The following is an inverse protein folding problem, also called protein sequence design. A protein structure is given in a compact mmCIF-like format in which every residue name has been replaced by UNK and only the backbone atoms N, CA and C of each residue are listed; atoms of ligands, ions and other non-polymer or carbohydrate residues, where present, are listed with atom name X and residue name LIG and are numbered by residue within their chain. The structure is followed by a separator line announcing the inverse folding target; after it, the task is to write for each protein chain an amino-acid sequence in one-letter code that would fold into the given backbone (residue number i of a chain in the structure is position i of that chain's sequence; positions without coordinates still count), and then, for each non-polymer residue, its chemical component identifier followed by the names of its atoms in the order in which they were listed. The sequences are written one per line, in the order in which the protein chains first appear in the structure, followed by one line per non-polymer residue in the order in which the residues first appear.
data_IF_022187644534
#
_entry.id   IF_022187644534
#
_cell.length_a   1.000
_cell.length_b   1.000
_cell.length_c   1.000
_cell.angle_alpha   90.00
_cell.angle_beta   90.00
_cell.angle_gamma   90.00
#
_symmetry.space_group_name_H-M   'P 1'
#
loop_
_entity.id
_entity.type
_entity.pdbx_description
1 polymer ?
#
# COMPACT_ATOMS: atom_id res chain seq x y z
N UNK A 1 4.66 -15.57 -9.34
CA UNK A 1 4.80 -14.39 -9.35
C UNK A 1 6.26 -13.94 -9.87
N UNK A 2 6.07 -13.39 -10.86
CA UNK A 2 7.24 -12.35 -11.30
C UNK A 2 8.33 -11.80 -10.27
N UNK A 3 9.86 -12.10 -10.51
CA UNK A 3 10.48 -10.67 -9.38
C UNK A 3 11.18 -10.04 -10.51
N UNK A 4 10.48 -8.39 -9.79
CA UNK A 4 10.95 -7.65 -10.29
C UNK A 4 12.60 -7.35 -10.37
N UNK A 5 13.24 -6.67 -11.13
CA UNK A 5 14.33 -6.40 -11.90
C UNK A 5 14.83 -5.37 -12.10
N UNK A 6 16.21 -4.87 -11.16
CA UNK A 6 16.94 -3.64 -11.71
C UNK A 6 18.01 -3.44 -12.09
N UNK A 7 18.86 -2.44 -12.69
CA UNK A 7 20.25 -2.85 -13.05
C UNK A 7 21.18 -2.49 -12.27
N UNK A 8 22.43 -2.08 -12.07
CA UNK A 8 23.62 -1.20 -11.43
C UNK A 8 23.10 -0.24 -11.01
N UNK A 9 22.52 0.21 -11.61
CA UNK A 9 22.12 2.11 -11.32
C UNK A 9 20.64 2.19 -10.42
N UNK A 10 19.94 0.78 -10.09
CA UNK A 10 18.47 0.81 -9.60
C UNK A 10 17.84 1.11 -10.66
N UNK A 11 18.00 1.47 -12.12
CA UNK A 11 17.08 1.58 -12.78
C UNK A 11 16.13 -0.06 -13.18
N UNK A 12 14.80 0.55 -12.80
CA UNK A 12 14.12 -0.55 -13.33
C UNK A 12 14.06 -1.26 -14.69
N UNK A 13 14.21 -3.12 -14.80
CA UNK A 13 14.33 -3.82 -15.79
C UNK A 13 13.11 -4.44 -15.86
N UNK A 14 13.13 -5.15 -17.00
CA UNK A 14 11.47 -6.02 -17.28
C UNK A 14 12.11 -7.35 -16.07
N UNK A 15 10.54 -7.53 -15.19
CA UNK A 15 10.78 -8.49 -14.44
C UNK A 15 11.34 -9.75 -15.17
N UNK A 16 11.61 -10.83 -14.18
CA UNK A 16 11.89 -12.72 -14.56
C UNK A 16 11.07 -13.61 -13.61
N UNK A 17 10.63 -14.80 -14.51
CA UNK A 17 10.68 -15.73 -13.79
C UNK A 17 11.82 -16.11 -12.18
N UNK A 18 11.06 -16.22 -11.34
CA UNK A 18 11.87 -16.83 -10.21
C UNK A 18 12.82 -17.86 -10.23
N UNK A 19 12.78 -18.98 -11.21
CA UNK A 19 13.84 -19.74 -11.37
C UNK A 19 14.65 -19.10 -12.05
N UNK A 20 14.59 -18.24 -13.15
CA UNK A 20 15.75 -17.81 -13.76
C UNK A 20 16.12 -16.70 -12.96
N UNK A 21 15.94 -15.94 -11.60
CA UNK A 21 15.84 -15.10 -10.38
C UNK A 21 16.88 -15.93 -9.14
N UNK A 22 16.47 -17.09 -9.53
CA UNK A 22 17.32 -18.01 -8.38
C UNK A 22 18.68 -18.66 -8.93
N UNK A 23 18.76 -18.77 -10.34
CA UNK A 23 19.85 -19.27 -11.12
C UNK A 23 20.92 -17.74 -10.79
N UNK A 24 20.42 -16.71 -11.32
CA UNK A 24 21.64 -15.83 -11.40
C UNK A 24 22.02 -15.11 -10.31
N UNK A 25 21.20 -15.58 -8.79
CA UNK A 25 21.94 -15.53 -7.43
C UNK A 25 22.61 -16.32 -7.24
N UNK A 26 22.68 -17.59 -7.66
CA UNK A 26 23.71 -18.51 -7.23
C UNK A 26 24.91 -18.47 -7.48
N UNK A 27 24.66 -18.38 -9.14
CA UNK A 27 25.60 -17.98 -10.24
C UNK A 27 27.04 -16.59 -9.76
N UNK A 28 26.31 -15.67 -9.00
CA UNK A 28 26.89 -13.77 -8.53
C UNK A 28 26.56 -12.90 -9.95
N UNK A 29 25.56 -13.48 -10.64
CA UNK A 29 25.13 -12.26 -11.65
C UNK A 29 23.84 -11.50 -11.12
N UNK A 30 23.37 -11.76 -10.13
CA UNK A 30 22.38 -10.94 -9.05
C UNK A 30 22.66 -10.51 -7.91
N UNK A 31 22.85 -9.57 -7.31
CA UNK A 31 22.58 -9.87 -5.86
C UNK A 31 20.75 -9.39 -5.92
N UNK A 32 20.28 -10.14 -4.62
CA UNK A 32 19.01 -10.13 -4.10
C UNK A 32 18.71 -9.30 -2.95
N UNK A 33 17.81 -8.32 -2.80
CA UNK A 33 17.60 -7.56 -2.15
C UNK A 33 15.82 -7.01 -1.96
N UNK A 34 15.52 -6.40 -1.17
CA UNK A 34 14.03 -5.94 -0.82
C UNK A 34 14.08 -4.82 -0.92
N UNK A 35 13.14 -4.15 -1.54
CA UNK A 35 12.01 -3.32 -1.59
C UNK A 35 10.35 -2.70 -1.19
N UNK A 36 10.68 -2.01 -0.21
CA UNK A 36 9.03 -1.97 0.32
C UNK A 36 8.27 -3.34 0.83
N UNK A 37 9.54 -4.33 1.13
CA UNK A 37 8.70 -5.66 1.32
C UNK A 37 8.40 -6.32 0.28
N UNK A 38 8.67 -6.40 -0.99
CA UNK A 38 9.11 -6.81 -2.04
C UNK A 38 10.27 -7.96 -2.59
N UNK A 39 10.56 -8.94 -2.66
CA UNK A 39 11.71 -9.51 -3.10
C UNK A 39 12.47 -8.95 -4.27
N UNK A 40 13.39 -8.56 -4.94
CA UNK A 40 13.68 -8.19 -5.92
C UNK A 40 15.44 -8.49 -6.83
N UNK A 41 15.74 -8.72 -7.45
CA UNK A 41 17.07 -8.85 -8.27
C UNK A 41 17.85 -7.45 -8.59
N UNK A 42 18.74 -7.05 -7.98
CA UNK A 42 19.82 -6.17 -8.41
C UNK A 42 20.85 -7.33 -9.93
N UNK A 43 20.91 -6.92 -10.91
CA UNK A 43 21.59 -7.65 -11.72
C UNK A 43 23.33 -6.87 -11.68
N UNK A 44 24.16 -7.69 -11.46
CA UNK A 44 25.68 -7.25 -11.13
C UNK A 44 26.24 -7.50 -12.53
N UNK A 45 25.95 -7.62 -13.60
CA UNK A 45 26.21 -7.59 -15.07
C UNK A 45 25.73 -6.64 -15.85
N UNK A 46 25.43 -6.61 -17.12
CA UNK A 46 24.85 -5.84 -18.28
C UNK A 46 23.74 -6.43 -18.48
N UNK A 47 22.87 -6.10 -18.58
CA UNK A 47 21.56 -7.12 -19.03
C UNK A 47 22.07 -7.35 -20.49
N UNK A 48 21.35 -8.39 -21.24
CA UNK A 48 21.50 -8.73 -22.43
C UNK A 48 20.56 -8.04 -23.46
N UNK A 49 19.51 -7.30 -22.80
CA UNK A 49 18.56 -5.89 -23.67
C UNK A 49 18.25 -5.17 -22.63
N UNK A 50 17.77 -4.02 -23.23
CA UNK A 50 17.33 -3.27 -22.33
C UNK A 50 15.95 -2.71 -23.05
N UNK A 51 15.23 -3.39 -24.30
CA UNK A 51 13.75 -3.33 -24.64
C UNK A 51 12.89 -3.22 -23.25
N UNK A 52 12.12 -2.75 -22.99
CA UNK A 52 11.13 -2.86 -22.58
C UNK A 52 9.69 -2.51 -23.09
N UNK A 53 8.75 -3.32 -22.75
CA UNK A 53 6.96 -3.61 -23.18
C UNK A 53 6.82 -2.49 -22.48
N UNK A 54 5.71 -1.96 -22.55
CA UNK A 54 4.47 -1.33 -22.13
C UNK A 54 4.04 -2.00 -20.76
N UNK A 55 3.76 -1.27 -19.62
CA UNK A 55 3.40 -1.23 -18.40
C UNK A 55 2.05 -0.75 -18.66
N UNK A 56 0.73 -1.52 -18.08
CA UNK A 56 -0.50 -0.99 -17.53
C UNK A 56 -0.31 -1.11 -16.04
N UNK A 57 -1.20 -0.50 -15.44
CA UNK A 57 -1.93 -0.22 -13.87
C UNK A 57 -3.24 -0.31 -13.58
N UNK A 58 -4.02 -1.77 -13.90
CA UNK A 58 -5.32 -1.46 -13.52
C UNK A 58 -5.53 -1.33 -11.90
N UNK A 59 -6.57 -0.61 -11.36
CA UNK A 59 -6.66 -0.12 -10.24
C UNK A 59 -8.06 -0.20 -9.57
N UNK A 60 -8.52 -1.22 -9.25
CA UNK A 60 -10.03 -1.15 -8.77
C UNK A 60 -10.21 -0.62 -7.04
N UNK A 61 -11.03 0.35 -7.34
CA UNK A 61 -11.01 1.32 -5.60
C UNK A 61 -11.88 0.47 -5.27
N UNK A 62 -11.81 0.04 -4.19
CA UNK A 62 -12.66 -0.53 -2.91
C UNK A 62 -13.12 0.23 -1.91
N UNK A 63 -13.85 0.03 -0.67
CA UNK A 63 -13.96 0.75 0.47
C UNK A 63 -12.95 0.36 1.51
N UNK A 64 -13.21 -1.20 1.36
CA UNK A 64 -12.31 -2.17 2.49
C UNK A 64 -10.88 -2.20 1.90
N UNK A 65 -10.82 -3.11 0.49
CA UNK A 65 -10.17 -3.78 -0.37
C UNK A 65 -9.72 -2.79 -1.67
N UNK A 66 -8.45 -2.90 -2.06
CA UNK A 66 -8.51 -2.12 -3.16
C UNK A 66 -7.33 -2.85 -4.10
N UNK A 67 -7.77 -3.61 -5.27
CA UNK A 67 -7.18 -4.38 -6.45
C UNK A 67 -6.02 -3.77 -7.17
N UNK A 68 -4.87 -4.14 -7.34
CA UNK A 68 -3.76 -3.74 -8.46
C UNK A 68 -3.25 -4.80 -9.23
N UNK A 69 -3.46 -4.85 -10.45
CA UNK A 69 -2.94 -5.30 -11.40
C UNK A 69 -1.99 -4.98 -12.24
N UNK A 70 -0.63 -5.30 -12.45
CA UNK A 70 0.58 -4.85 -13.10
C UNK A 70 0.59 -5.47 -14.21
N UNK A 71 0.70 -5.14 -15.13
CA UNK A 71 0.41 -6.14 -16.61
C UNK A 71 0.75 -5.77 -18.06
N UNK A 72 1.53 -6.27 -19.02
CA UNK A 72 1.89 -5.95 -20.13
C UNK A 72 1.26 -6.48 -20.98
N UNK A 73 1.50 -6.29 -22.58
CA UNK A 73 1.09 -7.57 -23.78
C UNK A 73 1.61 -9.04 -22.96
N UNK A 74 2.74 -9.26 -22.51
CA UNK A 74 3.41 -10.43 -22.22
C UNK A 74 2.67 -11.45 -21.16
N UNK A 75 2.72 -10.81 -20.24
CA UNK A 75 2.49 -11.20 -18.86
C UNK A 75 1.67 -10.70 -17.94
N UNK A 76 0.91 -11.20 -16.73
CA UNK A 76 0.80 -10.33 -15.79
C UNK A 76 1.46 -10.75 -14.80
N UNK A 77 2.56 -9.74 -14.04
CA UNK A 77 3.96 -9.54 -13.60
C UNK A 77 2.99 -9.31 -11.83
N UNK A 78 2.65 -8.76 -11.50
CA UNK A 78 1.95 -8.58 -10.13
C UNK A 78 0.59 -8.09 -10.08
N UNK A 79 -0.18 -9.29 -9.06
CA UNK A 79 -1.32 -8.76 -8.27
C UNK A 79 -1.39 -8.46 -7.27
N UNK A 80 -2.14 -7.11 -6.67
CA UNK A 80 -1.35 -6.54 -5.19
C UNK A 80 -3.34 -6.24 -4.91
N UNK A 81 -3.17 -7.12 -3.59
CA UNK A 81 -4.25 -6.62 -2.75
C UNK A 81 -4.08 -5.75 -1.41
N UNK A 82 -4.61 -4.50 -1.33
CA UNK A 82 -4.46 -3.86 -0.04
C UNK A 82 -6.05 -3.50 0.81
N UNK A 83 -5.58 -3.27 1.69
CA UNK A 83 -6.43 -2.88 2.88
C UNK A 83 -6.48 -1.26 3.22
N UNK A 84 -7.61 -0.88 3.19
CA UNK A 84 -7.98 0.81 3.20
C UNK A 84 -7.26 0.88 4.97
N UNK A 85 -6.75 2.32 5.49
CA UNK A 85 -6.59 2.00 6.42
C UNK A 85 -7.49 3.14 7.30
N UNK A 86 -8.60 2.96 7.87
CA UNK A 86 -9.60 2.77 8.87
C UNK A 86 -9.35 3.11 9.91
N UNK A 87 -8.15 3.15 10.90
CA UNK A 87 -7.81 3.55 11.91
C UNK A 87 -7.55 4.96 12.09
N UNK A 88 -7.35 6.02 11.26
CA UNK A 88 -7.59 7.44 11.05
C UNK A 88 -8.21 7.97 11.30
N UNK A 89 -9.50 7.93 11.21
CA UNK A 89 -10.70 8.43 11.61
C UNK A 89 -10.49 8.17 13.48
N UNK A 90 -10.36 7.13 14.17
CA UNK A 90 -10.49 7.30 15.51
C UNK A 90 -9.26 8.12 15.69
N UNK A 91 -7.86 7.71 15.36
CA UNK A 91 -6.72 8.19 15.35
C UNK A 91 -6.87 10.14 15.67
N UNK A 92 -7.91 10.33 14.48
CA UNK A 92 -8.04 12.30 14.61
C UNK A 92 -9.06 12.51 15.74
N UNK A 93 -10.16 11.18 15.96
CA UNK A 93 -11.44 11.81 17.37
C UNK A 93 -10.49 11.87 18.14
N UNK A 94 -9.76 10.31 18.97
CA UNK A 94 -8.61 10.60 20.09
C UNK A 94 -8.23 12.27 20.29
N UNK A 95 -7.70 12.60 18.99
CA UNK A 95 -6.62 13.11 19.03
C UNK A 95 -7.42 14.99 19.53
N UNK A 96 -9.27 14.99 18.76
CA UNK A 96 -10.13 16.12 18.86
C UNK A 96 -10.56 16.06 20.06
N UNK A 97 -10.46 14.99 20.64
CA UNK A 97 -11.11 14.39 22.44
C UNK A 97 -9.85 14.81 23.05
N UNK A 98 -8.73 14.62 23.20
CA UNK A 98 -7.28 15.18 24.02
C UNK A 98 -7.12 16.75 23.76
N UNK A 99 -8.00 17.54 22.85
CA UNK A 99 -6.92 18.77 22.11
C UNK A 99 -8.68 19.70 23.14
N UNK A 100 -9.83 18.75 23.14
CA UNK A 100 -11.36 19.19 24.25
C UNK A 100 -10.78 19.40 25.51
N UNK A 101 -10.69 18.48 25.72
CA UNK A 101 -9.98 17.98 27.44
C UNK A 101 -8.83 19.01 27.89
N UNK A 102 -7.84 19.30 27.18
CA UNK A 102 -6.99 20.25 27.28
C UNK A 102 -7.30 21.82 27.71
N UNK A 103 -8.10 22.02 26.51
CA UNK A 103 -8.91 23.32 26.44
C UNK A 103 -9.77 23.43 27.82
N UNK A 104 -10.64 22.68 27.85
CA UNK A 104 -11.62 22.91 29.44
C UNK A 104 -10.99 23.18 30.33
N UNK A 105 -10.01 22.63 30.45
CA UNK A 105 -9.11 22.96 31.77
C UNK A 105 -8.60 24.62 31.71
N UNK A 106 -8.79 25.00 30.85
CA UNK A 106 -8.19 26.56 30.31
C UNK A 106 -9.55 27.33 30.22
N UNK A 107 -9.37 28.74 31.21
CA UNK A 107 -10.68 29.67 31.41
C UNK A 107 -10.54 30.45 30.50
N UNK A 108 -9.78 30.89 29.78
CA UNK A 108 -9.98 32.03 28.76
C UNK A 108 -8.95 31.52 27.45
N UNK A 109 -10.09 31.71 26.28
CA UNK A 109 -9.25 31.07 24.96
C UNK A 109 -9.80 32.02 23.56
N UNK A 110 -8.93 32.87 23.01
CA UNK A 110 -9.76 33.32 22.18
C UNK A 110 -9.91 32.36 20.94
N UNK A 111 -10.89 33.08 20.08
CA UNK A 111 -11.34 32.06 19.18
C UNK A 111 -10.36 31.94 17.70
N UNK A 112 -10.12 31.07 17.23
CA UNK A 112 -9.05 31.08 16.09
C UNK A 112 -9.55 30.79 14.91
N UNK A 113 -10.64 31.73 14.31
CA UNK A 113 -11.91 31.84 12.92
C UNK A 113 -10.58 31.38 11.79
N UNK A 114 -9.19 31.96 11.75
CA UNK A 114 -8.25 32.00 10.51
C UNK A 114 -8.09 30.62 9.88
N UNK A 115 -8.12 28.99 11.23
CA UNK A 115 -7.83 27.97 11.00
C UNK A 115 -9.29 27.85 10.27
N UNK A 116 -10.38 27.86 10.06
CA UNK A 116 -11.35 27.09 9.09
C UNK A 116 -11.22 27.54 7.28
N UNK A 117 -10.79 26.42 6.66
CA UNK A 117 -10.63 27.07 5.35
C UNK A 117 -11.42 26.16 4.69
N UNK A 118 -12.34 25.99 3.85
CA UNK A 118 -13.55 25.63 3.04
C UNK A 118 -12.37 24.26 2.07
N UNK A 119 -13.08 23.41 1.61
CA UNK A 119 -12.78 22.42 0.63
C UNK A 119 -11.30 21.84 1.29
N UNK A 120 -11.43 21.16 2.51
CA UNK A 120 -10.86 20.11 2.91
C UNK A 120 -10.49 18.75 2.52
N UNK A 121 -9.55 18.20 2.42
CA UNK A 121 -9.69 16.25 2.12
C UNK A 121 -9.17 16.08 3.65
N UNK A 122 -10.42 15.54 4.41
CA UNK A 122 -10.19 15.16 5.28
C UNK A 122 -8.93 14.40 5.86
N UNK A 123 -8.74 14.21 7.30
CA UNK A 123 -7.29 13.55 7.30
C UNK A 123 -7.13 11.70 6.71
N UNK A 124 -8.39 11.59 7.47
CA UNK A 124 -8.85 9.88 7.04
C UNK A 124 -9.19 9.78 5.60
N UNK A 125 -9.63 10.32 4.95
CA UNK A 125 -9.47 10.43 3.17
C UNK A 125 -8.67 10.82 2.37
N UNK A 126 -7.85 11.57 3.10
CA UNK A 126 -6.37 11.85 2.38
C UNK A 126 -5.50 10.86 2.44
N UNK A 127 -5.40 10.16 4.16
CA UNK A 127 -4.99 8.70 4.24
C UNK A 127 -5.21 8.00 3.16
N UNK A 128 -6.71 7.08 2.87
CA UNK A 128 -6.89 6.58 1.81
C UNK A 128 -6.46 7.02 0.42
N UNK A 129 -6.65 8.09 0.34
CA UNK A 129 -5.75 8.37 -1.16
C UNK A 129 -4.46 8.15 -1.67
N UNK A 130 -3.66 8.89 -0.55
CA UNK A 130 -2.53 8.92 -0.47
C UNK A 130 -1.75 7.32 -0.46
N UNK A 131 -2.21 6.38 0.48
CA UNK A 131 -1.99 5.41 0.36
C UNK A 131 -2.12 4.49 -1.15
N UNK A 132 -2.98 4.80 -1.87
CA UNK A 132 -3.23 4.32 -3.33
C UNK A 132 -1.99 5.51 -4.11
N UNK A 133 -2.05 6.07 -3.75
CA UNK A 133 -1.12 7.18 -4.84
C UNK A 133 0.46 6.44 -4.62
N UNK A 134 0.54 5.87 -2.95
CA UNK A 134 2.15 5.63 -2.68
C UNK A 134 2.57 4.12 -3.17
N UNK A 135 1.41 3.54 -3.42
CA UNK A 135 1.27 2.22 -4.12
C UNK A 135 1.82 2.63 -5.56
N UNK A 136 1.10 3.59 -6.67
CA UNK A 136 1.77 3.87 -7.83
C UNK A 136 2.93 4.32 -8.18
N UNK A 137 3.55 5.02 -7.05
CA UNK A 137 4.83 5.28 -6.98
C UNK A 137 5.74 4.37 -6.50
N UNK A 138 5.38 3.60 -6.21
CA UNK A 138 6.32 2.66 -5.48
C UNK A 138 6.10 1.42 -6.88
N UNK A 139 5.47 1.10 -7.66
CA UNK A 139 5.35 0.05 -8.72
C UNK A 139 6.40 1.31 -9.97
N UNK A 140 6.36 2.29 -10.08
CA UNK A 140 7.31 3.00 -11.06
C UNK A 140 8.83 2.93 -10.77
N UNK A 141 8.74 2.72 -9.10
CA UNK A 141 10.38 2.39 -9.11
C UNK A 141 11.01 1.06 -9.06
N UNK A 142 9.83 0.12 -9.50
CA UNK A 142 10.31 -1.51 -9.41
C UNK A 142 9.67 -2.25 -11.00
N UNK A 143 9.05 -1.33 -11.45
CA UNK A 143 8.41 -2.03 -12.81
C UNK A 143 9.02 -0.73 -13.65
N UNK A 144 9.56 -1.24 -14.94
CA UNK A 144 10.19 -0.36 -16.07
C UNK A 144 8.63 0.16 -16.88
N UNK A 145 8.38 1.30 -17.49
CA UNK A 145 7.58 1.86 -18.68
C UNK A 145 6.38 1.66 -17.69
N UNK A 146 5.98 2.03 -16.82
CA UNK A 146 4.56 1.86 -16.25
C UNK A 146 4.26 3.36 -16.21
N UNK A 147 3.37 3.36 -17.36
CA UNK A 147 2.84 4.83 -17.64
C UNK A 147 1.27 4.80 -17.93
N UNK A 148 0.68 3.85 -18.51
CA UNK A 148 -0.67 3.63 -18.33
C UNK A 148 -1.14 3.26 -17.14
N UNK A 149 -2.04 3.96 -16.66
CA UNK A 149 -2.82 3.84 -15.40
C UNK A 149 -4.60 3.66 -15.97
N UNK A 150 -5.36 2.60 -15.42
CA UNK A 150 -6.79 2.50 -15.91
C UNK A 150 -7.37 2.40 -14.73
N UNK A 151 -8.38 3.55 -13.83
CA UNK A 151 -9.14 3.20 -12.96
C UNK A 151 -10.67 3.06 -13.11
N UNK A 152 -11.15 2.31 -12.49
CA UNK A 152 -12.69 2.32 -12.33
C UNK A 152 -13.03 3.39 -11.53
N UNK A 153 -13.64 4.15 -12.24
CA UNK A 153 -14.25 5.33 -11.35
C UNK A 153 -15.34 5.03 -10.24
N UNK A 154 -15.60 5.70 -9.66
CA UNK A 154 -16.28 5.27 -8.28
C UNK A 154 -17.31 6.70 -8.09
N UNK A 155 -18.53 6.82 -7.73
CA UNK A 155 -19.44 7.51 -8.03
C UNK A 155 -20.30 7.90 -6.33
N UNK A 156 -20.37 9.45 -6.20
CA UNK A 156 -20.59 9.14 -4.75
C UNK A 156 -22.11 8.91 -4.77
N UNK A 157 -23.03 8.02 -3.89
CA UNK A 157 -24.53 8.09 -4.34
C UNK A 157 -25.48 9.41 -4.14
N UNK A 158 -25.57 9.96 -5.18
CA UNK A 158 -26.59 10.51 -5.02
C UNK A 158 -28.17 10.84 -4.70
N UNK A 159 -29.00 11.33 -3.45
CA UNK A 159 -30.69 10.98 -3.39
C UNK A 159 -31.37 11.93 -4.11
N UNK A 160 -32.33 11.31 -4.42
CA UNK A 160 -33.65 11.75 -5.19
C UNK A 160 -34.02 12.98 -4.69
N UNK A 161 -34.56 13.96 -5.06
CA UNK A 161 -34.90 15.18 -4.26
C UNK A 161 -34.15 15.80 -3.24
N UNK A 162 -32.76 15.37 -3.37
CA UNK A 162 -32.29 15.81 -1.85
C UNK A 162 -31.10 16.80 -2.61
N UNK A 163 -31.17 18.01 -3.66
CA UNK A 163 -30.57 18.93 -4.39
C UNK A 163 -29.73 19.39 -3.57
N UNK A 164 -29.68 19.81 -2.47
CA UNK A 164 -28.68 20.64 -1.10
C UNK A 164 -27.68 19.52 -1.10
N UNK A 165 -28.16 18.28 -0.49
CA UNK A 165 -27.31 17.44 0.00
C UNK A 165 -26.61 16.81 -1.35
N UNK A 166 -26.75 17.03 -2.48
CA UNK A 166 -25.95 16.42 -3.75
C UNK A 166 -24.83 17.34 -4.18
N UNK A 167 -25.33 18.73 -3.92
CA UNK A 167 -24.59 19.99 -4.27
C UNK A 167 -23.40 20.10 -2.97
N UNK A 168 -23.64 19.55 -2.13
CA UNK A 168 -22.79 19.14 -0.69
C UNK A 168 -21.37 18.70 -1.11
N UNK A 169 -20.53 19.01 -0.63
CA UNK A 169 -18.99 18.53 -0.97
C UNK A 169 -18.54 17.01 -0.35
N UNK A 170 -18.86 16.42 -1.11
CA UNK A 170 -18.38 14.69 -0.91
C UNK A 170 -17.00 14.52 -0.21
N UNK A 171 -16.19 14.40 0.17
CA UNK A 171 -15.13 14.07 1.09
C UNK A 171 -14.56 12.65 -0.29
N UNK A 172 -15.12 12.18 -0.76
CA UNK A 172 -15.03 10.69 -1.66
C UNK A 172 -14.36 11.87 -3.26
N UNK A 173 -15.47 12.62 -3.79
CA UNK A 173 -15.06 13.24 -4.49
C UNK A 173 -14.16 14.11 -4.83
N UNK A 174 -13.97 14.61 -3.98
CA UNK A 174 -12.63 15.69 -3.55
C UNK A 174 -11.33 15.06 -3.54
N UNK A 175 -11.28 13.50 -3.50
CA UNK A 175 -10.29 12.76 -2.86
C UNK A 175 -9.96 12.16 -4.15
N UNK A 176 -10.60 11.67 -5.23
CA UNK A 176 -11.21 10.96 -6.52
C UNK A 176 -10.44 12.09 -7.24
N UNK A 177 -10.89 13.02 -7.76
CA UNK A 177 -10.36 14.12 -7.96
C UNK A 177 -8.54 14.65 -7.88
N UNK A 178 -8.33 14.78 -6.49
CA UNK A 178 -7.07 14.83 -6.30
C UNK A 178 -6.19 13.60 -6.40
N UNK A 179 -6.97 12.63 -6.47
CA UNK A 179 -6.12 11.68 -6.83
C UNK A 179 -5.66 11.18 -8.25
N UNK A 180 -6.91 11.40 -9.41
CA UNK A 180 -6.59 11.47 -10.71
C UNK A 180 -5.69 12.38 -10.96
N UNK A 181 -5.88 13.59 -10.06
CA UNK A 181 -5.08 14.56 -10.56
C UNK A 181 -3.42 14.16 -10.69
N UNK A 182 -2.80 14.03 -9.53
CA UNK A 182 -1.84 13.14 -8.87
C UNK A 182 -1.36 11.80 -9.92
N UNK A 183 -2.51 11.13 -10.73
CA UNK A 183 -1.75 9.57 -11.02
C UNK A 183 -1.83 10.43 -12.62
N UNK A 184 -2.00 11.84 -12.87
CA UNK A 184 -2.12 12.46 -14.32
C UNK A 184 -0.79 12.62 -14.31
N UNK A 185 0.03 13.47 -13.21
CA UNK A 185 1.82 13.45 -13.23
C UNK A 185 2.59 12.25 -13.10
N UNK A 186 2.21 10.74 -12.67
CA UNK A 186 2.57 9.58 -13.27
C UNK A 186 2.89 9.04 -14.60
N UNK A 187 1.23 9.20 -15.47
CA UNK A 187 1.48 8.99 -16.51
C UNK A 187 -0.15 8.96 -17.17
N UNK A 188 -0.36 8.30 -18.43
CA UNK A 188 -2.04 8.85 -19.09
C UNK A 188 -3.01 7.81 -17.87
N UNK A 189 -3.75 8.26 -17.76
CA UNK A 189 -5.17 8.21 -17.31
C UNK A 189 -6.02 7.93 -17.67
N UNK A 190 -6.68 6.73 -18.02
CA UNK A 190 -7.87 6.40 -18.55
C UNK A 190 -9.21 5.72 -17.07
N UNK A 191 -10.19 6.21 -17.54
CA UNK A 191 -11.30 5.66 -16.46
C UNK A 191 -12.33 5.02 -16.80
N UNK A 192 -12.89 4.37 -16.33
CA UNK A 192 -13.88 3.32 -16.88
C UNK A 192 -15.20 3.44 -15.86
N UNK A 193 -16.28 3.29 -16.19
CA UNK A 193 -17.42 3.35 -15.16
C UNK A 193 -17.22 1.81 -15.15
N UNK A 194 -17.91 1.68 -13.84
CA UNK A 194 -18.45 0.20 -13.52
C UNK A 194 -19.16 -0.73 -13.91
N UNK A 195 -20.10 -0.55 -15.20
CA UNK A 195 -20.68 -1.07 -16.50
C UNK A 195 -19.19 -1.31 -17.14
N UNK A 196 -18.74 -0.46 -18.10
CA UNK A 196 -17.92 -0.81 -18.63
C UNK A 196 -16.64 -1.95 -18.28
N UNK A 197 -16.44 -2.22 -16.93
CA UNK A 197 -15.63 -2.58 -16.27
C UNK A 197 -16.26 -4.16 -16.61
N UNK A 198 -17.28 -4.01 -16.28
CA UNK A 198 -18.47 -5.55 -16.35
C UNK A 198 -18.55 -5.94 -17.24
N UNK A 199 -18.74 -5.01 -18.37
CA UNK A 199 -19.40 -5.55 -19.52
C UNK A 199 -17.72 -5.92 -20.42
N UNK A 200 -16.59 -5.64 -20.44
CA UNK A 200 -15.11 -6.16 -20.48
C UNK A 200 -14.90 -7.44 -19.36
N UNK A 201 -15.19 -7.58 -18.59
CA UNK A 201 -15.01 -8.77 -17.66
C UNK A 201 -15.91 -9.68 -18.07
N UNK A 202 -17.22 -9.68 -18.73
CA UNK A 202 -17.74 -10.71 -19.35
C UNK A 202 -18.21 -11.05 -20.53
N UNK A 203 -17.22 -9.85 -21.34
CA UNK A 203 -16.64 -10.47 -22.62
C UNK A 203 -15.36 -11.56 -22.47
N UNK A 204 -14.29 -11.66 -21.32
CA UNK A 204 -13.79 -12.59 -21.05
C UNK A 204 -14.05 -13.65 -20.46
N UNK A 205 -14.99 -13.77 -20.19
CA UNK A 205 -15.81 -14.75 -19.38
C UNK A 205 -15.85 -14.98 -18.14
N UNK A 206 -14.84 -13.75 -17.29
CA UNK A 206 -14.36 -13.90 -15.96
C UNK A 206 -15.29 -13.58 -15.09
N UNK A 207 -15.54 -14.48 -13.84
CA UNK A 207 -16.82 -14.67 -12.82
C UNK A 207 -16.24 -14.00 -11.72
N UNK A 208 -16.46 -12.73 -11.11
CA UNK A 208 -16.25 -12.21 -10.13
C UNK A 208 -17.22 -12.84 -8.63
N UNK A 209 -16.35 -13.06 -7.37
CA UNK A 209 -16.91 -14.12 -6.62
C UNK A 209 -17.62 -12.93 -5.59
N UNK A 210 -18.69 -13.30 -5.46
CA UNK A 210 -19.61 -13.25 -3.94
C UNK A 210 -19.11 -12.80 -2.89
N UNK A 211 -17.81 -13.37 -2.64
CA UNK A 211 -17.48 -13.54 -1.58
C UNK A 211 -16.51 -12.18 -1.32
N UNK A 212 -17.06 -11.19 -0.98
CA UNK A 212 -16.49 -9.70 -1.18
C UNK A 212 -15.05 -9.53 -0.53
N UNK A 213 -14.82 -10.29 1.01
CA UNK A 213 -13.55 -9.89 1.65
C UNK A 213 -12.61 -11.31 1.42
N UNK A 214 -12.82 -12.61 1.24
CA UNK A 214 -11.84 -13.36 0.86
C UNK A 214 -10.83 -12.64 -0.13
N UNK A 215 -9.77 -13.41 0.46
CA UNK A 215 -8.06 -12.91 -0.14
C UNK A 215 -8.03 -13.80 -1.30
N UNK A 216 -9.07 -13.60 -2.35
CA UNK A 216 -8.96 -14.48 -3.67
C UNK A 216 -8.86 -13.57 -4.91
N UNK A 217 -8.39 -13.67 -5.86
CA UNK A 217 -8.23 -12.88 -7.13
C UNK A 217 -9.59 -12.51 -7.51
N UNK A 218 -10.53 -13.48 -7.46
CA UNK A 218 -11.87 -13.48 -8.42
C UNK A 218 -12.36 -11.70 -7.37
N UNK A 219 -11.90 -11.88 -6.39
CA UNK A 219 -12.67 -10.92 -5.32
C UNK A 219 -12.66 -9.49 -5.20
N UNK A 220 -11.15 -9.71 -5.60
CA UNK A 220 -10.51 -8.08 -5.93
C UNK A 220 -9.64 -7.71 -6.78
N UNK A 221 -8.99 -8.52 -7.64
CA UNK A 221 -7.76 -8.20 -8.68
C UNK A 221 -8.17 -8.98 -10.34
N UNK A 222 -9.84 -8.99 -10.20
CA UNK A 222 -10.28 -9.53 -11.55
C UNK A 222 -10.89 -8.25 -12.15
N UNK A 223 -11.73 -7.30 -11.56
CA UNK A 223 -11.63 -6.01 -12.00
C UNK A 223 -10.61 -5.37 -12.58
N UNK A 224 -9.75 -5.23 -11.50
CA UNK A 224 -8.11 -4.05 -11.76
C UNK A 224 -7.63 -5.30 -13.11
N UNK A 225 -7.57 -6.58 -13.13
CA UNK A 225 -7.08 -7.21 -14.27
C UNK A 225 -6.76 -6.83 -15.45
N UNK A 226 -8.99 -6.77 -15.21
CA UNK A 226 -9.27 -6.95 -16.83
C UNK A 226 -9.02 -4.86 -17.23
N UNK A 227 -9.10 -4.05 -16.26
CA UNK A 227 -8.73 -2.84 -16.53
C UNK A 227 -7.04 -2.49 -17.20
N UNK A 228 -6.38 -3.33 -16.27
CA UNK A 228 -5.12 -3.40 -17.06
C UNK A 228 -5.16 -4.06 -18.51
N UNK A 229 -5.45 -4.96 -18.67
CA UNK A 229 -5.81 -5.79 -20.00
C UNK A 229 -6.17 -5.36 -21.29
N UNK A 230 -7.51 -4.33 -20.69
CA UNK A 230 -7.87 -3.21 -22.13
C UNK A 230 -6.89 -2.42 -22.48
N UNK A 231 -5.87 -1.81 -21.64
CA UNK A 231 -4.72 -1.18 -21.97
C UNK A 231 -3.79 -1.78 -22.86
N UNK A 232 -3.55 -3.09 -22.18
CA UNK A 232 -2.11 -3.80 -22.95
C UNK A 232 -2.57 -4.81 -24.25
N UNK A 233 -3.66 -5.12 -23.99
CA UNK A 233 -4.18 -6.73 -24.66
C UNK A 233 -3.47 -7.65 -24.25
N UNK A 234 -3.16 -8.82 -25.34
CA UNK A 234 -2.38 -9.94 -25.25
C UNK A 234 -2.86 -11.16 -24.41
N UNK A 235 -3.81 -10.50 -23.94
CA UNK A 235 -4.41 -12.37 -23.13
C UNK A 235 -6.00 -12.29 -23.08
N UNK A 236 -6.39 -13.44 -23.03
CA UNK A 236 -7.81 -13.65 -22.89
C UNK A 236 -8.41 -14.16 -21.75
N UNK A 237 -7.23 -14.85 -21.12
CA UNK A 237 -7.58 -14.65 -19.43
C UNK A 237 -6.14 -15.04 -18.41
N UNK A 238 -6.33 -14.13 -17.50
CA UNK A 238 -4.77 -14.38 -16.22
C UNK A 238 -4.26 -15.16 -16.48
N UNK A 239 -2.81 -15.28 -16.74
CA UNK A 239 -1.54 -16.19 -16.95
C UNK A 239 -1.17 -15.92 -15.54
N UNK A 240 -1.09 -15.35 -14.63
CA UNK A 240 -0.79 -15.50 -13.11
C UNK A 240 -1.74 -14.62 -12.25
N UNK A 241 -2.19 -15.62 -10.91
CA UNK A 241 -3.61 -15.37 -10.08
C UNK A 241 -2.83 -14.94 -8.98
N UNK A 242 -1.90 -15.10 -8.66
CA UNK A 242 -1.13 -15.01 -7.35
C UNK A 242 -0.93 -13.58 -6.80
N UNK A 243 -1.40 -13.47 -5.75
CA UNK A 243 -1.64 -12.52 -4.70
C UNK A 243 -0.81 -11.90 -4.14
N UNK A 244 0.11 -10.42 -4.30
CA UNK A 244 0.61 -9.79 -3.03
C UNK A 244 -0.15 -9.25 -2.15
N UNK A 245 -0.34 -9.53 -0.91
CA UNK A 245 -1.27 -8.97 -0.02
C UNK A 245 -0.50 -7.74 0.56
N UNK A 246 -0.61 -6.70 0.77
CA UNK A 246 -0.22 -5.80 1.39
C UNK A 246 -1.12 -4.79 2.75
N UNK A 247 -0.69 -5.16 3.31
CA UNK A 247 -1.49 -4.09 5.09
C UNK A 247 -0.15 -3.00 5.09
N UNK A 248 -1.10 -2.17 5.58
CA UNK A 248 -0.25 -0.29 5.93
C UNK A 248 0.13 -1.21 7.47
N UNK A 249 1.18 -1.03 7.88
CA UNK A 249 1.14 -0.83 9.41
C UNK A 249 0.99 0.54 10.01
N UNK A 250 0.30 -0.11 11.41
CA UNK A 250 0.13 0.76 11.73
C UNK A 250 0.62 1.01 13.51
N UNK A 251 1.59 2.54 12.94
CA UNK A 251 2.31 2.95 14.08
C UNK A 251 1.91 3.70 14.76
N UNK A 252 2.38 3.52 16.01
CA UNK A 252 2.43 4.58 16.92
C UNK A 252 3.45 5.62 17.52
N UNK A 253 2.59 6.82 17.06
CA UNK A 253 3.40 7.68 16.99
C UNK A 253 3.64 8.62 18.06
N UNK A 254 5.12 9.31 18.43
CA UNK A 254 5.37 9.66 20.10
C UNK A 254 3.86 10.79 20.44
N UNK A 255 3.83 10.50 21.59
CA UNK A 255 3.01 11.18 22.17
C UNK A 255 3.69 11.83 23.45
N UNK A 256 3.60 13.19 23.74
CA UNK A 256 4.46 13.68 24.59
C UNK A 256 3.81 13.57 26.09
N UNK A 257 2.71 13.23 26.50
CA UNK A 257 1.91 12.92 27.39
C UNK A 257 1.17 12.01 27.54
N UNK A 258 0.80 10.80 28.09
CA UNK A 258 -0.07 9.60 27.85
C UNK A 258 -1.46 10.03 28.73
N UNK A 259 -2.40 10.08 28.41
CA UNK A 259 -3.83 10.45 29.09
C UNK A 259 -3.56 9.85 30.81
N UNK A 260 -3.31 8.92 31.30
CA UNK A 260 -3.15 8.43 32.17
C UNK A 260 -1.84 9.11 32.79
N UNK A 261 -1.78 9.61 33.64
CA UNK A 261 -0.77 9.11 35.01
C UNK A 261 -0.33 8.17 35.23
N UNK A 262 1.23 8.12 35.53
CA UNK A 262 1.65 6.77 36.41
C UNK A 262 1.61 7.68 38.16
N UNK A 263 1.58 6.21 38.96
CA UNK A 263 1.78 6.85 40.10
C UNK A 263 2.92 8.07 40.15
N UNK A 264 2.59 8.94 41.18
CA UNK A 264 3.04 10.18 41.47
C UNK A 264 3.16 11.33 40.37
N UNK A 265 1.76 11.17 39.31
CA UNK A 265 1.43 12.35 38.72
C UNK A 265 2.55 11.99 37.13
N UNK A 266 3.44 11.69 37.35
CA UNK A 266 4.26 11.33 35.65
C UNK A 266 3.77 11.14 34.96
N UNK A 267 3.43 11.64 33.06
CA UNK A 267 3.09 11.19 32.06
C UNK A 267 4.42 10.83 31.45
N UNK A 268 4.69 9.73 31.13
CA UNK A 268 5.75 8.92 30.36
C UNK A 268 5.34 9.00 29.14
N UNK A 269 6.70 9.54 28.28
CA UNK A 269 7.30 9.23 26.92
C UNK A 269 6.14 7.99 26.08
N UNK A 270 5.41 8.35 25.52
CA UNK A 270 4.93 7.27 24.52
C UNK A 270 5.35 7.03 23.10
N UNK A 271 5.56 5.73 22.43
CA UNK A 271 5.33 5.82 21.02
C UNK A 271 6.68 6.12 20.66
N UNK A 272 7.25 5.84 19.28
CA UNK A 272 8.70 6.16 18.57
C UNK A 272 8.56 5.82 17.24
N UNK A 273 9.24 6.42 16.43
CA UNK A 273 9.23 5.59 15.44
C UNK A 273 10.72 4.93 14.94
N UNK A 274 11.31 4.78 15.88
CA UNK A 274 12.80 4.33 16.51
C UNK A 274 12.88 2.95 17.26
N UNK A 275 13.96 1.83 17.21
CA UNK A 275 13.37 0.82 17.98
C UNK A 275 15.23 -0.04 18.25
N UNK A 276 15.64 0.71 18.86
CA UNK A 276 17.22 0.12 19.11
C UNK A 276 17.87 -0.07 17.91
N UNK A 277 17.85 1.15 17.00
CA UNK A 277 19.00 1.45 15.65
C UNK A 277 17.74 1.22 14.47
N UNK A 278 17.02 0.57 14.90
CA UNK A 278 15.84 0.07 13.55
C UNK A 278 14.66 0.91 13.22
N UNK A 279 13.98 1.20 12.58
CA UNK A 279 12.92 2.34 12.14
C UNK A 279 11.75 1.22 12.26
N UNK A 280 11.19 1.22 12.70
CA UNK A 280 9.44 0.78 13.33
C UNK A 280 8.85 0.12 11.94
N UNK A 281 8.75 -1.30 11.58
CA UNK A 281 8.52 -1.67 10.16
C UNK A 281 9.81 -2.25 9.53
N UNK A 282 11.03 -2.02 10.34
CA UNK A 282 12.20 -2.89 9.14
C UNK A 282 12.19 -4.12 9.07
N UNK A 283 11.79 -4.49 8.15
CA UNK A 283 11.98 -6.11 7.54
C UNK A 283 13.61 -6.36 8.03
N UNK A 284 13.49 -7.43 8.77
CA UNK A 284 14.57 -7.96 9.35
C UNK A 284 14.69 -9.45 9.32
N UNK A 285 15.69 -10.23 8.59
CA UNK A 285 16.19 -11.51 8.92
C UNK A 285 16.93 -11.98 10.11
N UNK A 286 15.91 -12.50 11.08
CA UNK A 286 16.39 -12.83 12.32
C UNK A 286 16.76 -14.12 12.16
N UNK A 287 18.35 -14.74 12.69
CA UNK A 287 18.82 -16.02 13.14
C UNK A 287 17.87 -17.36 12.85
N UNK A 288 17.22 -17.18 13.81
CA UNK A 288 16.59 -18.43 14.17
C UNK A 288 14.81 -18.14 13.93
N UNK A 289 14.99 -17.15 13.05
CA UNK A 289 12.94 -17.23 12.88
C UNK A 289 12.35 -16.54 12.26
N UNK A 290 13.56 -16.87 10.77
CA UNK A 290 13.35 -16.13 9.21
C UNK A 290 13.21 -14.61 9.24
N UNK A 291 12.14 -14.27 7.89
CA UNK A 291 12.46 -12.69 7.65
C UNK A 291 11.03 -12.80 8.62
N UNK A 292 11.23 -11.10 9.06
CA UNK A 292 10.04 -10.60 10.14
C UNK A 292 10.26 -9.22 10.32
N UNK A 293 9.23 -8.22 10.97
CA UNK A 293 9.49 -6.72 10.77
C UNK A 293 9.30 -6.62 12.05
N UNK A 294 10.36 -5.80 12.69
CA UNK A 294 10.55 -4.77 14.43
C UNK A 294 9.10 -3.79 14.01
N UNK A 295 8.43 -4.35 15.47
CA UNK A 295 7.38 -3.71 15.39
C UNK A 295 7.56 -2.24 16.41
N UNK A 296 8.42 -2.26 17.49
CA UNK A 296 9.07 -2.35 18.50
C UNK A 296 10.01 -2.63 19.06
N UNK A 297 10.21 -2.00 20.52
CA UNK A 297 10.99 -2.16 22.08
C UNK A 297 10.27 -2.40 23.23
N UNK A 298 10.96 -2.98 23.80
CA UNK A 298 10.43 -3.51 25.45
C UNK A 298 12.01 -3.99 26.31
N UNK A 299 12.42 -3.32 27.29
CA UNK A 299 12.85 -3.52 28.29
C UNK A 299 14.42 -3.84 27.29
N UNK A 300 15.04 -2.90 26.84
CA UNK A 300 15.75 -2.52 26.20
C UNK A 300 16.19 -4.05 25.25
N UNK A 301 15.34 -4.60 24.61
CA UNK A 301 15.24 -5.59 23.10
C UNK A 301 14.03 -4.97 22.41
N UNK A 302 14.29 -5.62 20.72
CA UNK A 302 13.27 -5.30 20.16
C UNK A 302 11.90 -6.68 20.00
N UNK A 303 10.59 -6.43 19.39
CA UNK A 303 9.92 -7.04 19.31
C UNK A 303 9.75 -7.13 17.90
N UNK A 304 9.45 -8.60 17.22
CA UNK A 304 9.71 -9.12 16.16
C UNK A 304 8.15 -9.43 15.87
N UNK A 305 7.24 -9.67 14.67
CA UNK A 305 6.21 -9.66 14.17
C UNK A 305 6.54 -10.62 12.98
N UNK A 306 5.14 -11.16 12.60
CA UNK A 306 5.10 -11.79 11.65
C UNK A 306 4.52 -11.00 10.33
N UNK A 307 5.19 -11.27 8.81
CA UNK A 307 4.78 -10.18 7.96
C UNK A 307 3.18 -10.52 7.26
N UNK A 308 2.88 -12.24 7.70
CA UNK A 308 1.67 -12.85 7.03
C UNK A 308 0.82 -12.29 8.12
N UNK A 309 0.89 -12.46 9.67
CA UNK A 309 -0.19 -11.95 10.15
C UNK A 309 -0.33 -10.51 11.23
N UNK A 310 0.97 -10.38 11.34
CA UNK A 310 1.34 -9.28 11.78
C UNK A 310 1.22 -9.30 13.28
N UNK A 311 0.70 -10.68 14.09
CA UNK A 311 1.45 -10.79 15.08
C UNK A 311 2.42 -10.83 15.58
N UNK A 312 2.77 -10.39 16.93
CA UNK A 312 4.05 -10.22 17.75
C UNK A 312 4.15 -12.05 18.42
N UNK A 313 5.06 -12.21 17.89
CA UNK A 313 5.73 -13.63 18.45
C UNK A 313 7.36 -13.70 19.11
N UNK A 314 7.26 -12.13 19.41
CA UNK A 314 8.78 -12.52 20.22
C UNK A 314 9.04 -10.94 20.57
N UNK A 315 9.41 -10.43 21.78
CA UNK A 315 9.82 -9.44 22.48
C UNK A 315 10.93 -9.02 23.10
N UNK A 316 11.50 -10.31 23.39
CA UNK A 316 13.21 -10.01 23.70
C UNK A 316 14.45 -10.10 22.95
N UNK A 317 14.21 -10.44 21.50
CA UNK A 317 15.19 -10.25 20.53
C UNK A 317 15.86 -9.43 20.39
N UNK A 318 17.79 -9.75 20.39
CA UNK A 318 18.74 -8.43 20.20
C UNK A 318 18.65 -8.56 18.98
N UNK A 319 19.35 -7.07 19.05
CA UNK A 319 19.76 -6.36 17.74
C UNK A 319 20.96 -7.17 16.66
N UNK A 320 21.46 -8.13 16.96
CA UNK A 320 22.62 -8.65 17.16
C UNK A 320 22.27 -9.84 16.18
N UNK A 321 20.87 -10.28 16.49
CA UNK A 321 20.94 -11.40 16.01
C UNK A 321 19.39 -10.81 14.48
N UNK A 322 19.71 -9.72 14.23
CA UNK A 322 19.25 -9.65 12.96
C UNK A 322 19.30 -9.01 11.95
N UNK A 323 19.48 -9.40 10.72
CA UNK A 323 20.20 -8.74 9.62
C UNK A 323 19.06 -7.63 9.21
N UNK A 324 19.24 -6.37 8.86
CA UNK A 324 18.59 -5.44 8.05
C UNK A 324 18.53 -5.76 7.09
N UNK A 325 16.78 -5.65 5.87
CA UNK A 325 17.05 -6.26 4.71
C UNK A 325 16.65 -4.83 4.09
N UNK A 326 15.35 -4.07 4.35
CA UNK A 326 14.61 -2.79 4.12
C UNK A 326 13.84 -2.64 5.20
N UNK A 327 13.50 -0.76 5.00
CA UNK A 327 12.28 -0.90 5.39
C UNK A 327 10.76 -0.91 4.45
N UNK A 328 9.88 -1.49 5.53
CA UNK A 328 8.51 -1.07 5.02
C UNK A 328 7.66 0.06 5.74
N UNK A 329 6.54 0.58 5.28
CA UNK A 329 5.48 1.49 5.94
C UNK A 329 4.32 -0.41 5.46
N UNK A 330 4.37 -1.11 5.47
CA UNK A 330 3.47 -1.95 4.93
C UNK A 330 4.23 -3.67 4.93
N UNK A 331 3.11 -4.67 5.90
CA UNK A 331 3.46 -6.02 5.84
C UNK A 331 3.01 -6.55 4.35
N UNK A 332 3.60 -8.06 4.10
CA UNK A 332 3.33 -8.41 2.97
C UNK A 332 3.25 -10.13 3.24
N UNK A 333 1.86 -10.28 2.56
CA UNK A 333 2.15 -11.88 2.38
C UNK A 333 1.56 -12.64 0.93
N UNK A 334 2.85 -13.45 0.34
CA UNK A 334 1.95 -14.20 -0.67
C UNK A 334 0.82 -14.85 -0.72
N UNK A 335 0.02 -14.80 -1.61
CA UNK A 335 -1.14 -15.61 -1.52
C UNK A 335 -1.15 -16.07 -3.16
N UNK A 336 -1.45 -17.62 -2.90
CA UNK A 336 -1.13 -18.33 -4.24
C UNK A 336 -2.90 -19.20 -4.08
N UNK A 337 -3.29 -19.14 -5.20
CA UNK A 337 -4.69 -19.49 -5.79
C UNK A 337 -5.47 -20.50 -4.88
#
# INVERSE_FOLDING_TARGET
MFVPVVNKNNEPLMPTIPSRARRWVRSGKATPFFKKGVFCVRLNVEPSNNEKQDIAVGIDPGSKREGYTIKSESHTYLNILTETPYWVSKAVEVRRNMRKARRFRLRRRPARFNNRKGKFLAPSARARWQLKLNICKWLQKIFPATHYYAVEDIKAKSWKGAKKWNKSFSPLEVGKQWFYKELRTLGELTLKQGYETKELRDDLGLKKSSSKLADKFECHNVDSWVLANCMVGGHSRPDNKDILKIIPLRFHRRQLHVFQCAKGGVRRNHGSTRSLGFKRGSLVKHNKRGLCYVGGTSKGRISLHSLATGIRFCQNAKVQDCVFKSYSSTRSQYLSP
#
